data_IF_025253986833
#
_entry.id   IF_025253986833
#
_cell.length_a   1.000
_cell.length_b   1.000
_cell.length_c   1.000
_cell.angle_alpha   90.00
_cell.angle_beta   90.00
_cell.angle_gamma   90.00
#
_symmetry.space_group_name_H-M   'P 1'
#
loop_
_entity.id
_entity.type
_entity.pdbx_description
1 polymer ?
#
# COMPACT_ATOMS: atom_id res chain seq x y z
N UNK A 1 2.52 -5.79 7.90
CA UNK A 1 3.52 -6.27 6.99
C UNK A 1 3.63 -4.73 6.74
N UNK A 2 5.19 -4.19 6.89
CA UNK A 2 5.52 -3.05 7.49
C UNK A 2 7.05 -3.18 6.60
N UNK A 3 7.66 -2.09 6.09
CA UNK A 3 9.10 -2.22 5.64
C UNK A 3 9.62 -0.52 6.38
N UNK A 4 10.61 -0.81 7.29
CA UNK A 4 11.05 0.28 8.20
C UNK A 4 12.71 0.62 7.26
N UNK A 5 12.94 1.66 8.15
CA UNK A 5 14.44 2.02 7.46
C UNK A 5 15.62 1.00 8.13
N UNK A 6 16.47 0.81 7.66
CA UNK A 6 17.57 -0.51 8.40
C UNK A 6 18.55 -0.15 8.09
N UNK A 7 20.18 -0.38 8.96
CA UNK A 7 21.21 -0.16 8.57
C UNK A 7 22.00 -0.27 7.70
N UNK A 8 21.64 -1.20 6.75
CA UNK A 8 21.84 -1.42 5.51
C UNK A 8 21.13 -1.42 4.50
N UNK A 9 19.91 -0.73 4.32
CA UNK A 9 18.86 -0.70 3.82
C UNK A 9 17.93 -0.96 3.94
N UNK A 10 16.16 -0.91 3.23
CA UNK A 10 15.18 -1.31 4.04
C UNK A 10 15.38 -3.18 4.93
N UNK A 11 14.43 -2.10 5.97
CA UNK A 11 14.00 -3.66 6.40
C UNK A 11 12.61 -4.10 6.35
N UNK A 12 12.36 -5.47 6.55
CA UNK A 12 11.11 -5.48 6.02
C UNK A 12 10.85 -6.98 7.03
N UNK A 13 9.64 -6.48 8.02
CA UNK A 13 8.78 -6.68 9.41
C UNK A 13 7.72 -7.29 8.55
N UNK A 14 6.82 -8.61 9.23
CA UNK A 14 5.84 -9.22 9.50
C UNK A 14 5.68 -9.34 11.09
N UNK A 15 4.72 -8.64 11.68
CA UNK A 15 4.41 -8.51 12.75
C UNK A 15 2.84 -9.21 12.94
N UNK A 16 2.81 -10.16 13.68
CA UNK A 16 1.44 -10.60 14.29
C UNK A 16 1.30 -10.84 15.61
N UNK A 17 0.62 -10.36 16.12
CA UNK A 17 0.16 -10.56 17.48
C UNK A 17 1.75 -9.99 18.29
N UNK A 18 2.27 -10.79 19.47
CA UNK A 18 3.05 -10.18 19.80
C UNK A 18 4.49 -10.92 19.26
N UNK A 19 4.67 -11.70 18.12
CA UNK A 19 5.89 -11.63 17.57
C UNK A 19 5.86 -11.16 16.22
N UNK A 20 7.16 -11.58 16.23
CA UNK A 20 7.83 -10.36 14.77
C UNK A 20 9.06 -11.18 14.21
N UNK A 21 8.90 -11.13 12.61
CA UNK A 21 9.94 -12.03 12.06
C UNK A 21 10.54 -10.59 10.67
N UNK A 22 11.61 -10.35 10.88
CA UNK A 22 12.34 -9.18 10.08
C UNK A 22 13.52 -9.93 9.09
N UNK A 23 13.71 -9.38 8.20
CA UNK A 23 14.38 -9.49 6.77
C UNK A 23 14.99 -8.53 6.54
N UNK A 24 15.82 -8.32 5.63
CA UNK A 24 16.80 -7.51 4.50
C UNK A 24 16.16 -7.59 3.55
N UNK A 25 15.66 -8.86 3.49
CA UNK A 25 14.25 -9.10 1.57
C UNK A 25 13.07 -9.26 2.61
N UNK A 26 12.20 -9.11 1.12
CA UNK A 26 10.86 -9.87 1.81
C UNK A 26 10.60 -11.61 1.87
N UNK A 27 11.87 -12.06 0.96
CA UNK A 27 12.28 -13.57 1.04
C UNK A 27 12.36 -13.79 2.35
N UNK A 28 13.40 -13.24 2.98
CA UNK A 28 14.11 -13.22 4.55
C UNK A 28 13.72 -13.83 5.12
N UNK A 29 12.25 -12.36 5.69
CA UNK A 29 11.22 -12.16 6.18
C UNK A 29 10.36 -13.19 5.79
N UNK A 30 9.55 -13.26 4.83
CA UNK A 30 8.86 -14.42 4.59
C UNK A 30 8.99 -15.87 4.90
N UNK A 31 10.62 -16.12 4.63
CA UNK A 31 11.11 -17.73 5.11
C UNK A 31 11.25 -17.97 6.53
N UNK A 32 11.59 -16.78 7.26
CA UNK A 32 11.25 -16.82 8.77
C UNK A 32 10.11 -16.87 9.48
N UNK A 33 9.12 -16.37 8.97
CA UNK A 33 7.51 -16.52 8.89
C UNK A 33 7.11 -17.57 8.95
N UNK A 34 7.17 -18.25 7.55
CA UNK A 34 7.07 -20.06 7.03
C UNK A 34 7.43 -20.80 7.92
N UNK A 35 8.68 -20.92 8.54
CA UNK A 35 9.63 -21.43 9.84
C UNK A 35 8.43 -21.51 10.72
N UNK A 36 8.18 -20.16 10.98
CA UNK A 36 7.56 -20.03 12.96
C UNK A 36 6.18 -20.44 12.78
N UNK A 37 5.51 -20.10 11.76
CA UNK A 37 4.19 -20.38 11.50
C UNK A 37 3.88 -21.52 10.93
N UNK A 38 4.38 -22.22 10.52
CA UNK A 38 4.51 -23.89 9.64
C UNK A 38 4.70 -24.65 11.02
N UNK A 39 5.46 -24.38 11.71
CA UNK A 39 5.48 -25.34 12.85
C UNK A 39 4.05 -25.04 13.73
N UNK A 40 4.06 -23.58 14.47
CA UNK A 40 2.45 -23.23 15.03
C UNK A 40 1.18 -24.08 14.43
N UNK A 41 1.33 -23.53 13.10
CA UNK A 41 0.17 -24.23 12.11
C UNK A 41 -0.15 -25.46 11.92
N UNK A 42 1.07 -26.16 12.53
CA UNK A 42 1.33 -27.90 12.35
C UNK A 42 -0.37 -28.61 13.21
N UNK A 43 -0.78 -27.73 13.80
CA UNK A 43 -1.69 -28.00 14.80
C UNK A 43 -3.43 -27.62 14.16
N UNK A 44 -3.38 -26.46 13.09
CA UNK A 44 -4.48 -26.22 12.55
C UNK A 44 -5.22 -27.04 11.28
N UNK A 45 -5.64 -28.14 11.47
CA UNK A 45 -6.35 -28.81 10.20
C UNK A 45 -5.58 -29.00 9.02
N UNK A 46 -4.88 -29.81 9.12
CA UNK A 46 -4.92 -31.14 8.03
C UNK A 46 -4.81 -30.41 6.56
N UNK A 47 -4.58 -29.95 6.24
CA UNK A 47 -4.29 -29.12 5.22
C UNK A 47 -3.03 -28.61 4.52
N UNK A 48 -2.42 -29.16 3.86
CA UNK A 48 -0.96 -28.74 3.41
C UNK A 48 -1.36 -27.53 2.89
N UNK A 49 -1.22 -26.09 2.92
CA UNK A 49 -1.10 -25.21 2.41
C UNK A 49 0.06 -25.25 1.61
N UNK A 50 0.08 -25.54 0.78
CA UNK A 50 0.63 -25.70 -0.69
C UNK A 50 0.50 -24.20 -1.51
N UNK A 51 0.53 -22.85 -0.75
CA UNK A 51 0.45 -21.62 -0.94
C UNK A 51 1.90 -21.23 -1.82
N UNK A 52 2.24 -21.03 -3.00
CA UNK A 52 3.45 -21.27 -3.38
C UNK A 52 3.34 -19.60 -3.81
N UNK A 53 3.17 -18.99 -2.83
CA UNK A 53 3.33 -17.57 -2.32
C UNK A 53 4.85 -16.75 -2.36
N UNK A 54 5.44 -16.37 -2.81
CA UNK A 54 6.53 -15.81 -2.47
C UNK A 54 6.77 -14.64 -1.54
N UNK A 55 8.13 -13.93 -1.18
CA UNK A 55 7.92 -13.09 -0.16
C UNK A 55 7.77 -11.61 -0.97
N UNK A 56 8.33 -11.86 -2.45
CA UNK A 56 7.49 -10.38 -3.19
C UNK A 56 6.32 -9.60 -2.92
N UNK A 57 5.48 -11.62 -3.24
CA UNK A 57 4.17 -11.18 -3.41
C UNK A 57 3.34 -11.17 -1.92
N UNK A 58 3.75 -11.56 -0.94
CA UNK A 58 3.04 -11.17 0.39
C UNK A 58 3.64 -9.70 0.56
N UNK A 59 4.09 -9.72 0.19
CA UNK A 59 4.49 -7.79 0.45
C UNK A 59 4.04 -7.44 -0.28
N UNK A 60 3.05 -7.37 -1.25
CA UNK A 60 2.35 -6.43 -2.63
C UNK A 60 2.80 -6.38 -3.30
N UNK A 61 4.24 -6.35 -3.61
CA UNK A 61 5.05 -5.90 -4.91
C UNK A 61 5.03 -6.23 -6.12
N UNK A 62 4.19 -7.43 -6.43
CA UNK A 62 3.64 -8.04 -7.49
C UNK A 62 2.48 -7.39 -7.77
N UNK A 63 2.02 -6.14 -6.83
CA UNK A 63 0.90 -5.88 -7.56
C UNK A 63 0.71 -4.29 -8.31
N UNK A 64 0.51 -4.15 -9.55
CA UNK A 64 0.55 -3.19 -10.45
C UNK A 64 0.76 -1.66 -9.72
N UNK A 65 -0.74 -1.87 -8.86
CA UNK A 65 -0.82 -0.38 -8.07
C UNK A 65 0.32 -0.04 -7.20
N UNK A 66 0.71 -1.11 -6.95
CA UNK A 66 2.01 -0.88 -5.57
C UNK A 66 3.11 -0.10 -6.45
N UNK A 67 3.32 -0.79 -7.57
CA UNK A 67 4.28 -0.91 -8.04
C UNK A 67 4.41 0.41 -9.01
N UNK A 68 3.33 1.16 -9.55
CA UNK A 68 2.41 2.02 -10.50
C UNK A 68 3.01 3.16 -9.12
N UNK A 69 2.79 3.49 -8.03
CA UNK A 69 2.57 4.49 -6.97
C UNK A 69 4.19 4.84 -6.48
N UNK A 70 5.03 3.24 -6.19
CA UNK A 70 6.27 3.55 -5.98
C UNK A 70 7.36 4.26 -6.75
N UNK A 71 6.94 3.91 -8.67
CA UNK A 71 7.81 4.48 -9.28
C UNK A 71 6.78 6.52 -9.34
N UNK A 72 5.98 6.30 -9.18
CA UNK A 72 5.45 7.88 -8.99
C UNK A 72 6.03 8.49 -8.31
N UNK A 73 6.09 8.17 -7.04
CA UNK A 73 6.76 8.37 -5.72
C UNK A 73 8.28 9.00 -5.99
N UNK A 74 8.62 7.56 -6.39
CA UNK A 74 10.66 8.11 -7.40
C UNK A 74 10.49 9.53 -8.40
N UNK A 75 9.57 9.52 -9.08
CA UNK A 75 9.71 10.65 -10.26
C UNK A 75 9.66 11.66 -9.73
N UNK A 76 8.32 12.03 -9.05
CA UNK A 76 8.40 13.25 -7.97
C UNK A 76 9.27 13.63 -6.69
N UNK A 77 10.14 13.14 -6.47
CA UNK A 77 11.13 13.74 -5.80
C UNK A 77 12.18 14.14 -6.32
N UNK A 78 12.21 14.08 -7.43
CA UNK A 78 13.31 14.70 -8.35
C UNK A 78 12.61 16.45 -8.63
N UNK A 79 11.01 16.65 -8.77
CA UNK A 79 10.50 17.68 -9.25
C UNK A 79 9.83 18.39 -8.21
N UNK A 80 9.70 18.34 -6.97
CA UNK A 80 8.73 18.53 -5.77
C UNK A 80 9.23 20.22 -5.35
N UNK A 81 10.18 20.84 -5.73
CA UNK A 81 10.89 21.74 -5.81
C UNK A 81 9.72 23.45 -6.23
N UNK A 82 9.11 22.76 -7.12
CA UNK A 82 8.26 23.72 -8.01
C UNK A 82 6.81 24.06 -8.14
N UNK A 83 5.98 23.28 -7.64
CA UNK A 83 4.70 22.98 -7.68
C UNK A 83 3.89 22.92 -6.70
N UNK A 84 4.39 23.51 -5.87
CA UNK A 84 2.70 24.05 -4.65
C UNK A 84 3.05 25.68 -4.52
N UNK A 85 2.96 26.24 -5.67
CA UNK A 85 2.49 27.67 -5.83
C UNK A 85 1.76 27.59 -7.53
N UNK A 86 0.53 27.13 -7.17
CA UNK A 86 -0.63 27.83 -8.66
C UNK A 86 -1.72 28.09 -7.70
N UNK A 87 -2.00 29.23 -6.60
CA UNK A 87 -2.65 29.60 -6.28
C UNK A 87 -3.82 30.69 -7.58
N UNK A 88 -4.79 29.74 -8.01
CA UNK A 88 -6.03 30.52 -8.44
C UNK A 88 -7.31 30.15 -8.00
N UNK A 89 -7.53 30.71 -6.65
CA UNK A 89 -8.72 30.69 -6.85
C UNK A 89 -9.60 31.56 -7.61
N UNK A 90 -10.36 31.09 -8.39
CA UNK A 90 -11.20 32.12 -8.99
C UNK A 90 -12.95 31.76 -8.36
N UNK A 91 -13.47 32.51 -7.83
CA UNK A 91 -14.47 32.63 -7.15
C UNK A 91 -15.40 33.19 -8.45
N UNK A 92 -16.32 33.47 -8.49
CA UNK A 92 -17.43 34.26 -8.76
C UNK A 92 -18.15 34.08 -10.62
N UNK A 93 -19.02 33.63 -11.26
CA UNK A 93 -20.60 34.41 -11.71
C UNK A 93 -21.62 33.98 -11.39
N UNK A 94 -22.63 34.43 -10.49
CA UNK A 94 -24.03 33.98 -10.63
C UNK A 94 -24.38 34.12 -12.01
N UNK A 95 -25.08 33.28 -12.31
CA UNK A 95 -26.85 33.52 -12.85
C UNK A 95 -27.92 32.61 -12.71
N UNK A 96 -28.96 33.66 -12.70
CA UNK A 96 -30.43 32.77 -11.62
C UNK A 96 -31.04 32.51 -13.26
N UNK A 97 -31.62 31.43 -12.71
CA UNK A 97 -32.83 30.59 -13.34
C UNK A 97 -33.85 29.95 -12.78
N UNK A 98 -34.94 30.61 -12.52
CA UNK A 98 -36.13 30.46 -11.95
C UNK A 98 -36.89 29.25 -12.23
N UNK A 99 -37.36 28.44 -11.43
CA UNK A 99 -38.32 26.90 -11.98
C UNK A 99 -39.61 27.96 -12.79
N UNK A 100 -39.95 27.86 -13.55
CA UNK A 100 -41.15 28.21 -14.22
C UNK A 100 -42.33 27.63 -13.89
N UNK A 101 -43.32 28.34 -13.47
CA UNK A 101 -44.97 27.64 -12.96
C UNK A 101 -45.45 27.19 -14.41
N UNK A 102 -45.91 25.99 -13.80
CA UNK A 102 -47.31 25.79 -14.86
C UNK A 102 -48.61 26.07 -14.06
N UNK A 103 -49.55 27.23 -14.18
CA UNK A 103 -50.92 27.31 -13.74
C UNK A 103 -51.97 26.49 -14.46
N UNK A 104 -52.62 25.92 -13.92
CA UNK A 104 -53.92 25.19 -14.31
C UNK A 104 -54.90 25.80 -15.35
N UNK A 105 -55.77 25.05 -16.04
CA UNK A 105 -57.40 25.54 -15.81
C UNK A 105 -57.76 24.34 -14.58
#
# INVERSE_FOLDING_TARGET
IEIEEGAKGPLFLIRYLAESWTGQTPEIAWGKFQKTSFSHLKVWHGKRFTCKMNGVEFFGFKNPLVQRLLRELVTNSHGMVESISSDKVSQNRVNDERPVRCESP
#
